data_IF_568842938029
#
_entry.id   IF_568842938029
#
_cell.length_a   1.000
_cell.length_b   1.000
_cell.length_c   1.000
_cell.angle_alpha   90.00
_cell.angle_beta   90.00
_cell.angle_gamma   90.00
#
_symmetry.space_group_name_H-M   'P 1'
#
loop_
_entity.id
_entity.type
_entity.pdbx_description
1 polymer ?
#
# COMPACT_ATOMS: atom_id res chain seq x y z
N UNK A 1 -12.00 3.96 28.23
CA UNK A 1 -12.38 4.72 26.97
C UNK A 1 -11.93 3.56 25.78
N UNK A 2 -12.77 3.88 24.97
CA UNK A 2 -12.83 2.66 23.13
C UNK A 2 -13.07 4.03 22.66
N UNK A 3 -11.72 4.12 21.56
CA UNK A 3 -12.12 5.09 20.43
C UNK A 3 -11.95 3.89 19.60
N UNK A 4 -12.57 4.46 18.23
CA UNK A 4 -12.79 4.23 16.99
C UNK A 4 -12.67 4.90 16.12
N UNK A 5 -12.66 4.28 14.73
CA UNK A 5 -12.61 5.26 13.33
C UNK A 5 -13.17 4.46 12.22
N UNK A 6 -14.04 5.18 11.58
CA UNK A 6 -14.79 4.73 10.35
C UNK A 6 -14.49 5.13 9.02
N UNK A 7 -14.08 4.44 8.40
CA UNK A 7 -14.03 4.94 6.61
C UNK A 7 -14.75 4.77 5.87
N UNK A 8 -15.37 5.08 4.78
CA UNK A 8 -15.98 5.34 3.72
C UNK A 8 -15.52 5.02 2.49
N UNK A 9 -15.34 4.41 1.61
CA UNK A 9 -15.23 4.21 0.18
C UNK A 9 -15.99 3.93 -0.98
N UNK A 10 -15.86 4.29 -1.91
CA UNK A 10 -16.41 4.04 -3.74
C UNK A 10 -15.24 3.92 -4.39
N UNK A 11 -15.98 3.19 -5.81
CA UNK A 11 -14.92 3.70 -6.80
C UNK A 11 -14.77 4.82 -7.23
N UNK A 12 -13.62 5.29 -8.00
CA UNK A 12 -12.97 6.55 -8.23
C UNK A 12 -14.22 7.18 -9.37
N UNK A 13 -14.77 6.46 -10.12
CA UNK A 13 -15.49 6.86 -10.56
C UNK A 13 -16.96 7.38 -10.39
N UNK A 14 -16.88 7.32 -9.10
CA UNK A 14 -18.57 7.89 -8.22
C UNK A 14 -17.84 9.04 -7.66
N UNK A 15 -16.36 9.47 -7.24
CA UNK A 15 -15.82 10.25 -6.53
C UNK A 15 -16.27 11.37 -7.00
N UNK A 16 -17.00 12.17 -8.04
CA UNK A 16 -17.18 13.16 -8.37
C UNK A 16 -18.47 13.93 -8.15
N UNK A 17 -19.33 12.45 -7.02
CA UNK A 17 -20.51 12.66 -6.22
C UNK A 17 -20.45 13.08 -4.86
N UNK A 18 -18.91 13.21 -4.49
CA UNK A 18 -18.59 13.37 -3.54
C UNK A 18 -18.14 14.30 -2.97
N UNK A 19 -18.52 15.59 -2.29
CA UNK A 19 -18.01 16.91 -1.78
C UNK A 19 -16.65 16.54 -1.44
N UNK A 20 -16.12 15.65 -1.05
CA UNK A 20 -14.84 15.04 -0.12
C UNK A 20 -13.62 15.00 -1.73
N UNK A 21 -14.13 15.56 -2.64
CA UNK A 21 -13.83 14.98 -4.03
C UNK A 21 -12.67 15.99 -4.69
N UNK A 22 -14.07 17.41 -3.96
CA UNK A 22 -13.52 19.06 -4.49
C UNK A 22 -12.27 19.26 -4.52
N UNK A 23 -11.52 19.61 -5.77
CA UNK A 23 -10.13 19.83 -5.81
C UNK A 23 -9.43 18.80 -6.17
N UNK A 24 -9.43 17.47 -6.08
CA UNK A 24 -8.93 16.39 -6.31
C UNK A 24 -8.57 16.10 -7.60
N UNK A 25 -7.24 16.10 -8.08
CA UNK A 25 -7.09 15.18 -9.39
C UNK A 25 -7.24 13.85 -9.66
N UNK A 26 -8.68 13.18 -10.13
CA UNK A 26 -9.34 12.21 -10.04
C UNK A 26 -8.68 11.18 -11.31
N UNK A 27 -8.04 12.03 -12.24
CA UNK A 27 -7.53 11.37 -13.31
C UNK A 27 -5.65 11.23 -13.32
N UNK A 28 -5.29 11.27 -12.15
CA UNK A 28 -4.01 11.19 -11.69
C UNK A 28 -3.57 10.06 -11.45
N UNK A 29 -2.06 10.27 -10.72
CA UNK A 29 -1.24 9.01 -10.59
C UNK A 29 -1.84 8.58 -9.08
N UNK A 30 -2.94 7.86 -8.42
CA UNK A 30 -2.96 7.37 -6.95
C UNK A 30 -1.90 6.83 -6.40
N UNK A 31 -1.80 7.64 -4.57
CA UNK A 31 -1.07 6.66 -4.01
C UNK A 31 -1.48 4.86 -4.17
N UNK A 32 -0.46 4.02 -4.04
CA UNK A 32 -0.22 2.45 -4.34
C UNK A 32 -0.31 2.06 -3.05
N UNK A 33 -1.37 1.23 -2.41
CA UNK A 33 -1.96 1.03 -1.35
C UNK A 33 -2.23 -0.76 -1.86
N UNK A 34 -2.17 -1.18 -0.37
CA UNK A 34 -2.22 -3.50 -0.58
C UNK A 34 -2.92 -3.26 0.42
N UNK A 35 -3.84 -4.28 0.58
CA UNK A 35 -4.82 -5.08 1.14
C UNK A 35 -3.69 -4.96 2.94
N UNK A 36 -2.91 -5.87 2.63
CA UNK A 36 -2.38 -6.39 3.94
C UNK A 36 -0.60 -6.65 3.45
N UNK A 37 0.60 -6.51 4.46
CA UNK A 37 1.56 -6.52 3.85
C UNK A 37 2.45 -8.03 3.93
N UNK A 38 0.97 -9.03 4.16
CA UNK A 38 1.45 -10.14 4.33
C UNK A 38 0.84 -11.16 2.79
N UNK A 39 0.02 -10.29 1.73
CA UNK A 39 -0.17 -10.66 0.31
C UNK A 39 -0.31 -9.67 -0.29
N UNK A 40 0.26 -8.57 -0.07
CA UNK A 40 0.90 -7.36 -0.90
C UNK A 40 1.79 -7.69 -2.32
N UNK A 41 1.30 -7.66 -3.29
CA UNK A 41 2.12 -7.81 -4.64
C UNK A 41 3.36 -6.60 -5.08
N UNK A 42 2.95 -5.53 -4.21
CA UNK A 42 4.03 -4.27 -4.57
C UNK A 42 5.55 -4.88 -4.62
N UNK A 43 6.44 -4.22 -5.06
CA UNK A 43 7.50 -5.00 -4.85
C UNK A 43 8.69 -4.55 -4.07
N UNK A 44 8.58 -2.82 -4.32
CA UNK A 44 9.11 -2.02 -3.95
C UNK A 44 8.74 -0.60 -2.53
N UNK A 45 7.50 -1.53 -1.95
CA UNK A 45 6.97 -0.40 -0.83
C UNK A 45 7.97 -0.62 0.22
N UNK A 46 8.11 0.77 0.86
CA UNK A 46 9.33 1.08 1.75
C UNK A 46 8.19 1.20 2.95
N UNK A 47 7.07 1.02 3.09
CA UNK A 47 6.67 0.99 4.52
C UNK A 47 6.01 -0.44 4.61
N UNK A 48 6.91 -1.19 4.29
CA UNK A 48 6.08 -2.87 3.80
C UNK A 48 6.49 -3.25 5.39
N UNK A 49 5.76 -3.97 6.35
CA UNK A 49 6.00 -3.86 7.99
C UNK A 49 6.34 -5.55 8.13
N UNK A 50 6.23 -6.31 7.28
CA UNK A 50 6.43 -7.84 6.95
C UNK A 50 6.19 -8.10 6.27
N UNK A 51 6.91 -9.50 5.64
CA UNK A 51 7.50 -9.95 4.66
C UNK A 51 6.02 -10.73 3.93
N UNK A 52 5.86 -10.64 2.66
CA UNK A 52 5.04 -11.80 1.61
C UNK A 52 4.62 -13.28 2.39
N UNK A 53 3.53 -14.37 2.19
CA UNK A 53 4.08 -15.09 2.48
C UNK A 53 3.66 -16.15 1.20
N UNK A 54 3.21 -15.66 0.12
CA UNK A 54 3.69 -16.81 -1.30
C UNK A 54 4.36 -16.04 -2.29
N UNK A 55 6.09 -15.37 -1.80
CA UNK A 55 7.03 -14.90 -2.72
C UNK A 55 8.45 -15.54 -1.98
N UNK A 56 8.89 -15.39 -2.97
CA UNK A 56 10.47 -15.67 -2.68
C UNK A 56 11.33 -14.50 -2.28
N UNK A 57 11.96 -14.52 -0.82
CA UNK A 57 12.55 -13.29 -0.77
C UNK A 57 14.34 -13.88 -1.06
N UNK A 58 14.96 -12.21 -1.55
CA UNK A 58 16.40 -12.26 -1.13
C UNK A 58 16.94 -11.68 -0.22
N UNK A 59 17.66 -12.47 0.66
CA UNK A 59 18.36 -11.55 1.42
C UNK A 59 20.14 -11.16 1.07
N UNK A 60 20.42 -10.28 1.33
CA UNK A 60 21.64 -9.75 0.69
C UNK A 60 22.53 -9.17 1.98
N UNK A 61 23.82 -10.07 3.12
CA UNK A 61 23.64 -9.86 3.99
C UNK A 61 25.00 -8.47 4.20
N UNK A 62 26.10 -7.70 2.80
CA UNK A 62 26.01 -7.05 3.15
C UNK A 62 25.87 -5.85 2.49
N UNK A 63 24.17 -5.68 2.26
CA UNK A 63 23.42 -4.41 1.82
C UNK A 63 22.21 -4.02 2.87
N UNK A 64 22.26 -2.74 3.20
CA UNK A 64 21.03 -2.26 4.51
C UNK A 64 20.63 -1.33 3.38
N UNK A 65 19.29 -1.87 3.37
CA UNK A 65 18.00 -1.09 3.08
C UNK A 65 17.14 -0.70 3.70
N UNK A 66 15.88 -0.14 3.52
CA UNK A 66 14.83 0.31 4.21
C UNK A 66 14.16 -0.62 4.78
N UNK A 67 14.19 -2.21 3.78
CA UNK A 67 14.05 -3.39 4.00
C UNK A 67 14.95 -4.56 4.15
N UNK A 68 14.97 -5.09 4.99
CA UNK A 68 16.05 -5.64 4.88
C UNK A 68 15.81 -7.42 3.82
N UNK A 69 15.49 -7.44 3.49
CA UNK A 69 14.93 -8.24 1.77
C UNK A 69 14.37 -7.67 0.57
N UNK A 70 14.75 -7.96 -0.50
CA UNK A 70 14.16 -7.96 -1.74
C UNK A 70 13.01 -8.80 -2.13
N UNK A 71 12.09 -8.61 -2.61
CA UNK A 71 11.17 -10.05 -2.98
C UNK A 71 11.62 -10.27 -4.37
N UNK A 72 12.09 -11.39 -4.35
CA UNK A 72 12.79 -12.32 -5.21
C UNK A 72 11.54 -12.29 -6.85
N UNK A 73 12.05 -12.17 -7.80
CA UNK A 73 11.01 -12.53 -8.64
C UNK A 73 10.19 -13.52 -9.50
#
# INVERSE_FOLDING_TARGET
MRRYAIGLGCEVTHAQALVYADGLDLRGRFEPIGISCRICERRTCHQRAVPPLERHLKVNPDRRGVLPYEIAD
#
